data_IF_789958968458
#
_entry.id   IF_789958968458
#
_cell.length_a   1.000
_cell.length_b   1.000
_cell.length_c   1.000
_cell.angle_alpha   90.00
_cell.angle_beta   90.00
_cell.angle_gamma   90.00
#
_symmetry.space_group_name_H-M   'P 1'
#
loop_
_entity.id
_entity.type
_entity.pdbx_description
1 polymer ?
#
# COMPACT_ATOMS: atom_id res chain seq x y z
N UNK A 1 13.05 31.14 -0.56
CA UNK A 1 12.12 31.36 -2.01
C UNK A 1 11.60 30.41 -1.75
N UNK A 2 11.84 28.86 -1.56
CA UNK A 2 11.93 27.80 -1.59
C UNK A 2 10.55 27.04 -0.79
N UNK A 3 10.41 27.86 0.55
CA UNK A 3 9.50 27.51 1.50
C UNK A 3 8.14 27.97 1.07
N UNK A 4 8.05 29.27 0.42
CA UNK A 4 7.06 29.80 -0.41
C UNK A 4 6.41 28.80 -1.72
N UNK A 5 7.02 28.20 -2.13
CA UNK A 5 7.11 27.59 -3.46
C UNK A 5 6.70 26.48 -2.81
N UNK A 6 6.70 25.55 -2.02
CA UNK A 6 6.45 24.76 -0.90
C UNK A 6 4.79 24.73 -0.41
N UNK A 7 4.62 25.99 -0.19
CA UNK A 7 3.05 26.13 0.26
C UNK A 7 2.14 26.51 -0.36
N UNK A 8 2.82 27.08 -1.34
CA UNK A 8 2.10 27.47 -2.59
C UNK A 8 1.07 25.63 -3.22
N UNK A 9 1.78 25.13 -3.30
CA UNK A 9 1.50 23.82 -3.71
C UNK A 9 0.76 22.98 -2.90
N UNK A 10 1.20 22.82 -1.40
CA UNK A 10 0.43 22.57 -0.47
C UNK A 10 -1.07 22.98 -0.61
N UNK A 11 -0.93 24.38 -0.71
CA UNK A 11 -2.14 25.10 -0.46
C UNK A 11 -3.03 24.60 -2.20
N UNK A 12 -2.14 24.31 -3.10
CA UNK A 12 -3.14 24.34 -4.55
C UNK A 12 -3.66 23.13 -4.49
N UNK A 13 -2.85 21.64 -4.08
CA UNK A 13 -3.27 20.40 -3.94
C UNK A 13 -4.63 20.50 -2.84
N UNK A 14 -4.40 21.23 -1.52
CA UNK A 14 -5.91 21.44 -0.87
C UNK A 14 -6.66 21.78 -1.01
N UNK A 15 -6.65 22.79 -2.38
CA UNK A 15 -7.83 23.83 -2.68
C UNK A 15 -8.60 22.51 -3.61
N UNK A 16 -7.88 22.45 -4.48
CA UNK A 16 -7.82 21.36 -5.89
C UNK A 16 -8.77 20.16 -5.00
N UNK A 17 -8.54 19.51 -3.83
CA UNK A 17 -9.31 18.23 -3.16
C UNK A 17 -10.77 18.99 -3.03
N UNK A 18 -10.92 19.88 -2.22
CA UNK A 18 -12.04 20.80 -1.68
C UNK A 18 -12.98 21.28 -2.82
N UNK A 19 -12.30 21.48 -3.92
CA UNK A 19 -13.24 22.18 -4.52
C UNK A 19 -13.45 20.94 -5.80
N UNK A 20 -13.26 19.87 -5.76
CA UNK A 20 -14.16 18.82 -6.64
C UNK A 20 -14.06 17.55 -5.73
N UNK A 21 -14.80 17.46 -4.28
CA UNK A 21 -14.32 16.20 -3.93
C UNK A 21 -14.98 14.78 -4.17
N UNK A 22 -16.09 15.01 -5.14
CA UNK A 22 -16.39 14.21 -5.98
C UNK A 22 -15.28 13.00 -6.72
N UNK A 23 -15.05 13.99 -7.97
CA UNK A 23 -14.06 13.45 -8.54
C UNK A 23 -12.65 13.22 -8.02
N UNK A 24 -12.35 13.50 -6.82
CA UNK A 24 -10.79 13.32 -5.96
C UNK A 24 -11.55 11.96 -5.38
N UNK A 25 -12.73 11.49 -4.75
CA UNK A 25 -13.10 10.27 -4.16
C UNK A 25 -12.83 9.18 -5.37
N UNK A 26 -13.85 9.14 -6.58
CA UNK A 26 -13.46 8.65 -7.67
C UNK A 26 -12.32 8.21 -7.91
N UNK A 27 -11.15 9.02 -8.21
CA UNK A 27 -10.20 8.49 -8.46
C UNK A 27 -9.24 8.27 -7.46
N UNK A 28 -9.74 8.63 -5.93
CA UNK A 28 -8.77 7.29 -4.54
C UNK A 28 -9.07 5.99 -5.03
N UNK A 29 -10.91 6.24 -5.47
CA UNK A 29 -11.12 4.61 -5.24
C UNK A 29 -10.81 3.82 -6.42
N UNK A 30 -10.46 4.73 -7.17
CA UNK A 30 -9.89 3.69 -9.10
C UNK A 30 -8.42 3.12 -8.45
N UNK A 31 -7.50 4.40 -7.56
CA UNK A 31 -6.13 3.75 -7.91
C UNK A 31 -6.02 3.03 -6.46
N UNK A 32 -6.89 3.33 -5.47
CA UNK A 32 -6.30 1.96 -4.42
C UNK A 32 -7.09 0.66 -4.91
N UNK A 33 -7.43 0.73 -5.54
CA UNK A 33 -8.40 -0.63 -6.20
C UNK A 33 -7.34 -1.32 -7.14
N UNK A 34 -7.09 -0.43 -7.68
CA UNK A 34 -5.94 -0.80 -8.57
C UNK A 34 -4.78 -1.64 -7.80
N UNK A 35 -4.32 -0.58 -6.83
CA UNK A 35 -3.26 -0.93 -5.60
C UNK A 35 -3.38 -2.34 -5.46
N UNK A 36 -4.35 -2.79 -4.77
CA UNK A 36 -4.91 -3.73 -4.58
C UNK A 36 -4.47 -5.10 -4.98
N UNK A 37 -5.50 -4.73 -6.26
CA UNK A 37 -5.77 -5.66 -7.48
C UNK A 37 -4.65 -6.35 -8.28
N UNK A 38 -3.67 -5.23 -8.38
CA UNK A 38 -2.27 -5.42 -9.24
C UNK A 38 -1.01 -5.69 -8.70
N UNK A 39 -0.90 -4.92 -7.37
CA UNK A 39 0.35 -4.69 -6.73
C UNK A 39 0.45 -5.41 -5.51
N UNK A 40 -0.52 -5.00 -4.96
CA UNK A 40 -0.82 -6.07 -3.57
C UNK A 40 -0.89 -7.17 -4.03
N UNK A 41 -2.01 -7.88 -4.77
CA UNK A 41 -2.09 -8.98 -5.50
C UNK A 41 -2.12 -10.19 -4.54
N UNK A 42 -3.16 -10.35 -3.84
CA UNK A 42 -3.33 -11.06 -2.26
C UNK A 42 -3.90 -12.66 -3.46
N UNK A 43 -2.78 -13.64 -2.31
CA UNK A 43 -2.87 -15.16 -2.73
C UNK A 43 -1.77 -15.19 -3.82
N UNK A 44 -1.65 -14.18 -4.66
CA UNK A 44 -0.62 -14.41 -5.64
C UNK A 44 0.72 -14.04 -5.29
N UNK A 45 2.10 -13.98 -6.22
CA UNK A 45 3.12 -13.22 -6.26
C UNK A 45 2.73 -11.80 -6.07
N UNK A 46 3.38 -11.23 -5.75
CA UNK A 46 2.71 -9.41 -5.91
C UNK A 46 4.49 -8.81 -5.43
N UNK A 47 4.58 -7.54 -6.18
CA UNK A 47 5.71 -6.68 -5.84
C UNK A 47 6.38 -6.48 -3.96
N UNK A 48 5.59 -6.83 -3.42
CA UNK A 48 5.85 -6.71 -2.33
C UNK A 48 6.11 -8.24 -1.30
N UNK A 49 6.59 -9.07 -2.36
CA UNK A 49 6.46 -10.64 -2.18
C UNK A 49 4.51 -11.25 -1.92
N UNK A 50 5.14 -12.60 -1.34
CA UNK A 50 3.41 -13.48 -1.26
C UNK A 50 2.64 -12.67 -0.27
N UNK A 51 1.85 -12.03 -0.28
CA UNK A 51 0.46 -12.11 1.21
C UNK A 51 -0.64 -12.48 1.08
N UNK A 52 -0.76 -12.91 1.67
CA UNK A 52 -2.01 -14.24 2.33
C UNK A 52 -3.59 -13.41 2.47
N UNK A 53 -3.19 -11.97 3.08
CA UNK A 53 -4.07 -10.80 3.44
C UNK A 53 -3.61 -9.50 3.86
N UNK A 54 -5.22 -8.73 3.87
CA UNK A 54 -4.70 -7.73 4.12
C UNK A 54 -5.99 -6.94 4.88
N UNK A 55 -6.06 -6.05 5.36
CA UNK A 55 -6.91 -5.10 6.07
C UNK A 55 -6.92 -3.26 5.58
N UNK A 56 -7.46 -2.87 5.26
CA UNK A 56 -7.42 -1.45 5.15
C UNK A 56 -8.80 -0.85 5.48
N UNK A 57 -8.35 0.45 5.70
CA UNK A 57 -9.56 1.64 5.68
C UNK A 57 -9.41 2.61 5.36
N UNK A 58 -10.06 3.47 4.39
CA UNK A 58 -10.55 4.81 4.49
C UNK A 58 -10.49 5.71 5.49
N UNK A 59 -9.75 6.53 5.57
CA UNK A 59 -9.60 7.86 6.40
C UNK A 59 -9.66 8.95 5.64
N UNK A 60 -9.92 10.50 6.56
CA UNK A 60 -9.99 11.91 6.24
C UNK A 60 -8.75 12.31 7.19
N UNK A 61 -7.12 12.23 6.27
CA UNK A 61 -6.34 13.07 6.38
C UNK A 61 -6.79 14.42 7.62
N UNK A 62 -5.63 15.02 8.41
CA UNK A 62 -5.61 16.54 9.03
C UNK A 62 -6.33 17.66 8.37
N UNK A 63 -6.00 17.49 7.19
CA UNK A 63 -5.86 18.39 5.62
C UNK A 63 -7.13 17.82 5.00
N UNK A 64 -8.05 16.85 5.28
CA UNK A 64 -9.51 16.69 4.69
C UNK A 64 -9.17 15.89 3.24
N UNK A 65 -8.30 15.09 2.86
CA UNK A 65 -7.95 14.24 1.52
C UNK A 65 -8.27 12.93 2.26
N UNK A 66 -8.33 11.77 1.34
CA UNK A 66 -8.43 10.71 1.54
C UNK A 66 -6.96 10.21 1.86
N UNK A 67 -7.03 9.07 3.19
CA UNK A 67 -6.14 8.65 2.70
C UNK A 67 -6.18 7.18 3.38
N UNK A 68 -5.53 6.05 2.99
CA UNK A 68 -5.56 4.71 3.08
C UNK A 68 -4.82 4.19 4.12
N UNK A 69 -5.05 4.13 5.68
CA UNK A 69 -4.60 2.83 6.30
C UNK A 69 -4.76 1.27 6.14
N UNK A 70 -3.31 1.05 6.06
CA UNK A 70 -3.75 -0.84 5.78
C UNK A 70 -2.78 -1.61 6.45
N UNK A 71 -2.55 -2.77 6.42
CA UNK A 71 -1.72 -3.89 6.92
C UNK A 71 -1.47 -4.93 5.85
N UNK A 72 -0.77 -5.48 5.46
CA UNK A 72 -0.50 -6.53 4.86
C UNK A 72 -0.08 -7.84 5.63
N UNK A 73 -0.25 -8.98 5.40
CA UNK A 73 -0.03 -10.38 5.92
C UNK A 73 1.17 -11.09 4.54
N UNK A 74 2.42 -10.94 4.52
CA UNK A 74 3.51 -11.40 4.11
C UNK A 74 3.69 -12.97 4.44
N UNK A 75 3.05 -13.83 3.29
CA UNK A 75 3.41 -15.16 3.77
C UNK A 75 5.19 -15.28 3.92
N UNK A 76 5.89 -16.14 4.86
CA UNK A 76 7.27 -16.00 5.32
C UNK A 76 7.68 -15.27 6.18
N UNK A 77 6.82 -14.75 6.95
CA UNK A 77 7.44 -14.31 8.36
C UNK A 77 8.38 -15.52 9.23
N UNK A 78 8.94 -15.44 8.91
CA UNK A 78 10.46 -16.03 9.33
C UNK A 78 10.26 -16.00 10.52
N UNK A 79 10.06 -17.40 11.48
CA UNK A 79 10.28 -17.18 13.00
C UNK A 79 11.51 -17.70 13.30
N UNK A 80 12.09 -16.69 13.70
CA UNK A 80 13.08 -17.28 13.84
C UNK A 80 13.79 -18.38 14.33
N UNK A 81 13.09 -19.37 14.96
CA UNK A 81 13.15 -20.33 15.82
C UNK A 81 13.40 -21.34 14.48
N UNK A 82 12.20 -21.15 13.05
CA UNK A 82 12.14 -22.09 11.69
C UNK A 82 12.73 -22.02 10.93
N UNK A 83 14.36 -20.47 11.21
CA UNK A 83 14.87 -20.25 10.12
C UNK A 83 15.58 -21.32 9.21
N UNK A 84 15.96 -22.49 9.97
CA UNK A 84 16.79 -23.04 9.95
C UNK A 84 16.23 -24.35 8.61
N UNK A 85 14.46 -24.77 9.55
CA UNK A 85 13.60 -25.64 8.76
C UNK A 85 12.87 -25.05 7.59
N UNK A 86 12.70 -23.72 7.58
CA UNK A 86 12.40 -23.46 6.63
C UNK A 86 13.26 -23.21 5.71
N UNK A 87 14.59 -22.60 6.25
CA UNK A 87 15.62 -22.38 4.67
C UNK A 87 15.65 -24.27 4.18
N UNK A 88 15.24 -25.27 4.90
CA UNK A 88 16.00 -26.74 4.59
C UNK A 88 14.50 -27.05 3.75
N UNK A 89 13.60 -26.31 3.69
CA UNK A 89 11.99 -26.60 3.27
C UNK A 89 12.12 -26.98 1.45
N UNK A 90 12.41 -27.98 1.00
CA UNK A 90 11.99 -28.15 -0.98
C UNK A 90 10.77 -27.17 -1.03
N UNK A 91 9.75 -26.98 -0.76
CA UNK A 91 8.79 -26.40 -0.99
C UNK A 91 8.71 -24.82 -1.10
N UNK A 92 10.00 -24.37 -0.82
CA UNK A 92 10.21 -22.86 -0.56
C UNK A 92 11.64 -22.56 -1.23
N UNK A 93 11.97 -23.66 -2.02
CA UNK A 93 13.41 -23.52 -2.83
C UNK A 93 13.17 -22.65 -4.53
N UNK A 94 11.89 -22.44 -4.53
CA UNK A 94 11.46 -21.41 -6.00
C UNK A 94 11.25 -20.05 -5.16
N UNK A 95 10.85 -19.82 -3.79
CA UNK A 95 11.24 -18.40 -3.39
C UNK A 95 12.38 -17.76 -2.82
N UNK A 96 13.44 -18.81 -2.93
CA UNK A 96 15.00 -18.62 -2.63
C UNK A 96 15.78 -18.31 -3.82
N UNK A 97 15.45 -18.91 -4.85
CA UNK A 97 16.36 -18.95 -6.11
C UNK A 97 15.96 -17.56 -6.93
N UNK A 98 15.41 -16.54 -6.35
CA UNK A 98 15.29 -15.22 -7.11
C UNK A 98 15.70 -14.08 -5.83
#
# INVERSE_FOLDING_TARGET
MELLADLRERYDRIALSTMDPVSSAIFFHREISLFFDKYVNTGQESIFGKISHYYATVETNERGSLHLHGLLWLDGNMRLPNLVDDMANPAEEGYRAQ
#
